data_IF_258933538026
#
_entry.id   IF_258933538026
#
_cell.length_a   1.000
_cell.length_b   1.000
_cell.length_c   1.000
_cell.angle_alpha   90.00
_cell.angle_beta   90.00
_cell.angle_gamma   90.00
#
_symmetry.space_group_name_H-M   'P 1'
#
loop_
_entity.id
_entity.type
_entity.pdbx_description
1 polymer ?
#
# COMPACT_ATOMS: atom_id res chain seq x y z
N UNK A 1 -36.96 32.31 -27.71
CA UNK A 1 -36.60 30.70 -27.28
C UNK A 1 -35.59 30.76 -28.23
N UNK A 2 -34.07 30.56 -27.62
CA UNK A 2 -33.14 30.03 -28.07
C UNK A 2 -32.57 28.94 -27.56
N UNK A 3 -33.03 27.47 -28.25
CA UNK A 3 -32.87 26.46 -27.91
C UNK A 3 -31.20 26.28 -27.57
N UNK A 4 -30.58 26.38 -26.68
CA UNK A 4 -28.82 26.26 -26.18
C UNK A 4 -29.37 24.61 -26.13
N UNK A 5 -28.69 23.43 -26.69
CA UNK A 5 -28.38 22.73 -26.43
C UNK A 5 -26.96 22.52 -25.57
N UNK A 6 -27.17 22.51 -24.56
CA UNK A 6 -25.63 22.93 -24.07
C UNK A 6 -25.35 21.28 -23.55
N UNK A 7 -25.04 20.20 -24.37
CA UNK A 7 -25.00 18.91 -24.16
C UNK A 7 -23.95 18.81 -22.87
N UNK A 8 -24.21 19.07 -21.65
CA UNK A 8 -22.94 18.69 -20.61
C UNK A 8 -22.55 17.46 -21.02
N UNK A 9 -21.64 16.59 -21.01
CA UNK A 9 -21.45 15.12 -20.95
C UNK A 9 -21.62 14.83 -19.48
N UNK A 10 -22.98 14.65 -19.06
CA UNK A 10 -22.43 14.27 -17.06
C UNK A 10 -21.01 13.40 -17.12
N UNK A 11 -20.87 14.48 -16.02
CA UNK A 11 -19.45 14.09 -15.87
C UNK A 11 -19.01 12.46 -15.37
N UNK A 12 -18.46 11.53 -16.48
CA UNK A 12 -18.35 10.20 -15.82
C UNK A 12 -17.57 10.09 -14.93
N UNK A 13 -18.21 10.26 -13.55
CA UNK A 13 -17.50 10.38 -12.71
C UNK A 13 -18.44 8.73 -11.78
N UNK A 14 -18.97 8.30 -12.26
CA UNK A 14 -19.72 7.11 -12.11
C UNK A 14 -18.50 5.95 -11.79
N UNK A 15 -18.40 5.74 -10.67
CA UNK A 15 -17.10 4.78 -10.16
C UNK A 15 -16.00 5.01 -10.76
N UNK A 16 -14.71 6.28 -10.40
CA UNK A 16 -13.70 6.17 -10.25
C UNK A 16 -13.25 5.05 -9.42
N UNK A 17 -12.70 3.94 -9.68
CA UNK A 17 -12.57 2.90 -9.10
C UNK A 17 -10.96 2.92 -9.75
N UNK A 18 -10.00 3.79 -8.37
CA UNK A 18 -8.72 3.46 -8.14
C UNK A 18 -8.09 1.75 -8.32
N UNK A 19 -8.20 1.52 -9.50
CA UNK A 19 -7.90 -0.10 -9.70
C UNK A 19 -6.20 -0.10 -9.59
N UNK A 20 -5.49 1.58 -9.44
CA UNK A 20 -3.77 1.07 -9.51
C UNK A 20 -3.96 1.08 -7.84
N UNK A 21 -4.07 0.00 -7.11
CA UNK A 21 -3.42 -0.40 -6.13
C UNK A 21 -1.74 -0.34 -6.33
N UNK A 22 -0.92 0.97 -6.26
CA UNK A 22 0.63 0.82 -6.43
C UNK A 22 1.13 -0.75 -6.38
N UNK A 23 1.80 -1.21 -7.13
CA UNK A 23 2.03 -2.67 -6.70
C UNK A 23 3.55 -2.07 -6.29
N UNK A 24 3.35 -1.97 -5.24
CA UNK A 24 4.73 -1.43 -4.10
C UNK A 24 5.48 -2.87 -4.72
N UNK A 25 6.65 -2.42 -5.53
CA UNK A 25 8.13 -3.56 -6.00
C UNK A 25 8.18 -3.96 -4.62
N UNK A 26 8.58 -3.23 -3.13
CA UNK A 26 8.63 -4.11 -2.06
C UNK A 26 7.37 -3.85 -1.22
N UNK A 27 6.79 -5.56 -0.97
CA UNK A 27 5.58 -5.60 -0.57
C UNK A 27 6.47 -6.53 0.65
N UNK A 28 6.33 -5.90 1.84
CA UNK A 28 6.96 -6.33 3.00
C UNK A 28 5.82 -7.81 3.65
N UNK A 29 5.84 -8.48 2.75
CA UNK A 29 4.92 -10.00 3.23
C UNK A 29 5.49 -9.91 5.19
N UNK A 30 4.08 -10.31 5.99
CA UNK A 30 4.40 -10.56 7.33
C UNK A 30 5.61 -11.60 7.60
N UNK A 31 5.87 -12.28 7.00
CA UNK A 31 7.35 -13.03 6.66
C UNK A 31 8.43 -12.43 6.97
N UNK A 32 8.59 -11.21 6.97
CA UNK A 32 10.03 -10.41 6.72
C UNK A 32 9.86 -10.14 8.39
N UNK A 33 8.80 -9.35 8.38
CA UNK A 33 8.57 -8.37 9.93
C UNK A 33 8.86 -10.22 10.90
N UNK A 34 8.71 -11.33 10.69
CA UNK A 34 8.91 -12.38 11.83
C UNK A 34 10.50 -12.87 11.70
N UNK A 35 11.03 -12.69 10.62
CA UNK A 35 12.34 -12.98 10.12
C UNK A 35 13.07 -11.70 11.29
N UNK A 36 12.64 -10.14 11.17
CA UNK A 36 13.36 -9.57 11.86
C UNK A 36 13.24 -10.00 13.13
N UNK A 37 11.91 -10.07 13.68
CA UNK A 37 11.83 -10.24 15.23
C UNK A 37 12.85 -11.58 15.34
N UNK A 38 12.97 -12.76 14.98
CA UNK A 38 14.41 -13.67 15.85
C UNK A 38 15.35 -13.16 15.54
N UNK A 39 15.67 -12.02 14.84
CA UNK A 39 17.11 -11.33 14.23
C UNK A 39 17.74 -10.47 15.90
N UNK A 40 16.36 -9.90 16.18
CA UNK A 40 16.46 -9.11 17.48
C UNK A 40 16.57 -10.24 18.54
N UNK A 41 15.86 -10.90 18.66
CA UNK A 41 15.72 -11.54 19.67
C UNK A 41 17.42 -12.75 20.09
N UNK A 42 17.94 -12.60 18.94
CA UNK A 42 18.95 -13.48 18.55
C UNK A 42 20.11 -12.82 19.40
N UNK A 43 19.64 -11.20 18.28
CA UNK A 43 21.16 -10.46 18.27
C UNK A 43 21.18 -10.22 20.40
N UNK A 44 20.61 -9.62 20.83
CA UNK A 44 19.56 -10.00 22.56
C UNK A 44 20.15 -10.81 23.55
N UNK A 45 20.15 -12.31 23.03
CA UNK A 45 20.57 -13.16 23.44
C UNK A 45 22.19 -13.46 23.89
N UNK A 46 22.84 -13.01 22.22
CA UNK A 46 24.09 -13.03 21.80
C UNK A 46 24.67 -11.60 22.97
N UNK A 47 24.43 -10.68 22.67
CA UNK A 47 24.74 -9.21 23.44
C UNK A 47 24.87 -9.85 25.14
N UNK A 48 23.66 -11.05 25.90
CA UNK A 48 23.71 -11.09 27.46
C UNK A 48 24.32 -12.76 27.50
N UNK A 49 25.20 -13.21 26.29
CA UNK A 49 26.03 -14.57 26.18
C UNK A 49 27.64 -13.89 26.02
N UNK A 50 27.58 -12.95 25.27
CA UNK A 50 29.46 -12.66 25.47
C UNK A 50 29.97 -11.46 26.13
N UNK A 51 28.81 -10.84 27.00
CA UNK A 51 28.89 -9.80 27.94
C UNK A 51 28.02 -9.65 29.17
#
# INVERSE_FOLDING_TARGET
MAQNTINMPAGFGGLTNYKEEYASKINLKPTHIIVFVFLIILFRISLGVFY
#
